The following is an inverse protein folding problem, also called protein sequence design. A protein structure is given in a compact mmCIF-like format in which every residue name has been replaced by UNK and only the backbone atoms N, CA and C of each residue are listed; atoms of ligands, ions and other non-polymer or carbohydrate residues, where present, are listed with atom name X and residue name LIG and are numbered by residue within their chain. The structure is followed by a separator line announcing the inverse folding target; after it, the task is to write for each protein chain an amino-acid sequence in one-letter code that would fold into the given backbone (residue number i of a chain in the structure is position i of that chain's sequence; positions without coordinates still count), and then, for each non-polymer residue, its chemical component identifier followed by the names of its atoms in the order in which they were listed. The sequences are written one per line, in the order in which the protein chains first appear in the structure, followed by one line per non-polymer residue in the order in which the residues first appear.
data_IF_423704722391
#
_entry.id   IF_423704722391
#
_cell.length_a   1.000
_cell.length_b   1.000
_cell.length_c   1.000
_cell.angle_alpha   90.00
_cell.angle_beta   90.00
_cell.angle_gamma   90.00
#
_symmetry.space_group_name_H-M   'P 1'
#
loop_
_entity.id
_entity.type
_entity.pdbx_description
1 polymer ?
#
# COMPACT_ATOMS: atom_id res chain seq x y z
N UNK A 1 3.46 -7.88 3.06
CA UNK A 1 3.26 -9.14 2.07
C UNK A 1 5.02 -8.91 1.72
N UNK A 2 5.74 -10.32 2.07
CA UNK A 2 6.93 -10.31 1.53
C UNK A 2 6.98 -10.88 0.45
N UNK A 3 7.44 -10.22 -0.57
CA UNK A 3 8.22 -10.23 -1.97
C UNK A 3 8.98 -11.64 -2.16
N UNK A 4 9.25 -12.26 -2.98
CA UNK A 4 9.80 -13.58 -3.50
C UNK A 4 11.26 -12.89 -4.30
N UNK A 5 12.42 -12.80 -3.80
CA UNK A 5 14.12 -12.18 -4.23
C UNK A 5 13.90 -13.26 -5.32
N UNK A 6 13.86 -12.26 -6.66
CA UNK A 6 14.62 -13.66 -7.98
C UNK A 6 16.15 -13.59 -7.94
N UNK A 7 16.55 -14.52 -7.72
CA UNK A 7 17.94 -15.17 -7.76
C UNK A 7 17.89 -15.71 -9.43
N UNK A 8 17.00 -15.71 -10.03
CA UNK A 8 16.94 -16.08 -11.60
C UNK A 8 16.33 -17.36 -11.57
N UNK A 9 15.98 -18.03 -10.53
CA UNK A 9 15.51 -19.07 -10.03
C UNK A 9 13.65 -19.35 -9.80
N UNK A 10 12.98 -18.34 -10.06
CA UNK A 10 11.73 -18.27 -9.60
C UNK A 10 10.98 -19.37 -10.51
N UNK A 11 9.97 -19.90 -10.15
CA UNK A 11 9.07 -20.46 -11.09
C UNK A 11 8.27 -18.93 -11.40
N UNK A 12 7.33 -19.83 -12.26
CA UNK A 12 6.13 -19.28 -13.65
C UNK A 12 5.28 -19.04 -12.06
N UNK A 13 4.70 -19.80 -10.94
CA UNK A 13 4.24 -18.99 -10.31
C UNK A 13 4.53 -17.71 -9.46
N UNK A 14 5.75 -18.06 -8.95
CA UNK A 14 6.38 -16.96 -7.99
C UNK A 14 6.66 -16.09 -8.74
N UNK A 15 6.61 -15.46 -10.18
CA UNK A 15 6.73 -14.56 -10.72
C UNK A 15 5.21 -13.63 -10.69
N UNK A 16 3.97 -14.84 -11.11
CA UNK A 16 3.06 -14.06 -11.10
C UNK A 16 2.11 -13.74 -9.47
N UNK A 17 2.47 -14.68 -8.82
CA UNK A 17 2.53 -14.29 -7.34
C UNK A 17 3.26 -12.53 -7.01
N UNK A 18 4.55 -12.49 -7.31
CA UNK A 18 5.29 -11.24 -7.00
C UNK A 18 4.88 -9.85 -8.18
N UNK A 19 3.82 -10.51 -9.38
CA UNK A 19 3.57 -9.37 -10.01
C UNK A 19 1.98 -8.97 -9.74
N UNK A 20 1.20 -9.53 -8.86
CA UNK A 20 -0.13 -9.52 -8.20
C UNK A 20 0.27 -8.57 -7.19
N UNK A 21 1.32 -8.67 -6.15
CA UNK A 21 1.42 -8.09 -4.81
C UNK A 21 1.95 -6.69 -5.17
N UNK A 22 2.92 -6.99 -6.45
CA UNK A 22 3.53 -5.41 -7.10
C UNK A 22 2.07 -4.56 -7.73
N UNK A 23 1.24 -4.59 -7.90
CA UNK A 23 0.31 -4.28 -8.88
C UNK A 23 -0.77 -3.92 -7.42
N UNK A 24 -1.27 -4.76 -6.48
CA UNK A 24 -2.29 -4.01 -5.20
C UNK A 24 -1.63 -2.77 -3.94
N UNK A 25 -0.13 -3.33 -4.28
CA UNK A 25 0.91 -2.26 -3.96
C UNK A 25 0.88 -0.98 -4.23
N UNK A 26 1.17 -1.19 -5.89
CA UNK A 26 1.05 0.44 -6.45
C UNK A 26 -0.19 0.87 -6.64
N UNK A 27 -1.38 0.03 -6.35
CA UNK A 27 -2.61 0.63 -6.46
C UNK A 27 -3.02 1.29 -4.77
N UNK A 28 -2.37 0.52 -3.69
CA UNK A 28 -2.76 1.18 -2.46
C UNK A 28 -1.45 2.43 -2.30
N UNK A 29 -0.31 1.96 -2.79
CA UNK A 29 0.63 3.49 -2.35
C UNK A 29 0.06 4.78 -3.18
N UNK A 30 -0.57 4.22 -4.51
CA UNK A 30 -1.12 5.55 -4.89
C UNK A 30 -2.56 5.93 -4.19
N UNK A 31 -3.18 5.33 -3.73
CA UNK A 31 -4.56 5.70 -2.87
C UNK A 31 -4.25 6.68 -1.98
N UNK A 32 -3.25 6.16 -1.31
CA UNK A 32 -2.52 7.16 0.18
C UNK A 32 -2.14 8.10 -0.37
N UNK A 33 -1.11 8.16 -1.53
CA UNK A 33 -0.69 9.54 -2.06
C UNK A 33 -1.78 10.07 -2.15
N UNK A 34 -2.67 10.21 -2.91
CA UNK A 34 -3.90 10.83 -3.14
C UNK A 34 -4.39 11.35 -1.83
N UNK A 35 -4.76 10.30 -0.99
CA UNK A 35 -5.47 10.83 0.31
C UNK A 35 -4.58 12.04 0.85
N UNK A 36 -2.98 11.40 1.18
CA UNK A 36 -2.13 12.60 1.86
C UNK A 36 -1.89 13.65 1.10
N UNK A 37 -2.53 13.73 -0.24
CA UNK A 37 -2.21 14.64 -1.39
C UNK A 37 -3.50 16.07 -0.71
N UNK A 38 -4.83 15.04 -1.37
CA UNK A 38 -5.85 16.61 -0.72
C UNK A 38 -6.02 16.40 0.51
N UNK A 39 -5.87 15.71 1.50
CA UNK A 39 -5.89 16.02 2.94
C UNK A 39 -4.37 15.99 3.55
N UNK A 40 -3.94 17.26 3.56
CA UNK A 40 -2.66 17.73 4.07
C UNK A 40 -2.29 17.34 5.14
N UNK A 41 -3.33 17.46 6.23
CA UNK A 41 -3.64 17.26 7.42
C UNK A 41 -2.98 15.78 7.97
N UNK A 42 -3.71 14.84 7.27
CA UNK A 42 -2.72 13.39 7.28
C UNK A 42 -0.99 13.12 6.78
N UNK A 43 -0.36 14.22 6.27
CA UNK A 43 1.34 13.95 6.33
C UNK A 43 1.51 14.17 7.45
N UNK A 44 1.39 15.00 8.78
CA UNK A 44 1.51 15.24 9.76
C UNK A 44 0.18 15.08 10.63
N UNK A 45 0.01 13.87 11.28
CA UNK A 45 -1.21 13.91 12.58
C UNK A 45 -0.28 14.16 13.56
N UNK A 46 -0.31 15.46 14.42
CA UNK A 46 0.11 15.81 15.98
C UNK A 46 -1.23 15.42 16.74
N UNK A 47 -1.60 14.00 16.70
CA UNK A 47 -2.31 14.15 17.73
C UNK A 47 -1.85 12.99 19.17
N UNK A 48 -2.46 12.99 20.31
CA UNK A 48 -2.03 12.65 21.53
C UNK A 48 -2.17 11.07 21.71
N UNK A 49 -3.45 11.24 21.11
CA UNK A 49 -4.00 9.61 21.18
C UNK A 49 -4.33 9.08 19.85
N UNK A 50 -4.10 7.74 19.64
CA UNK A 50 -3.89 7.08 18.79
C UNK A 50 -5.52 6.30 17.97
N UNK A 51 -6.73 6.52 18.64
CA UNK A 51 -8.27 6.61 18.57
C UNK A 51 -8.44 7.87 17.62
N UNK A 52 -8.24 8.82 18.66
CA UNK A 52 -8.20 10.11 17.19
C UNK A 52 -7.45 10.33 16.10
N UNK A 53 -6.16 9.49 15.86
CA UNK A 53 -5.57 9.27 14.54
C UNK A 53 -6.47 8.52 13.61
N UNK A 54 -7.19 7.53 14.04
CA UNK A 54 -7.78 6.72 13.43
C UNK A 54 -8.93 6.62 13.11
N UNK A 55 -9.54 7.90 13.89
CA UNK A 55 -10.67 8.43 13.62
C UNK A 55 -10.73 9.46 12.83
N UNK A 56 -9.35 10.53 12.78
CA UNK A 56 -9.56 11.72 11.63
C UNK A 56 -9.00 10.82 10.21
N UNK A 57 -7.79 9.79 10.29
CA UNK A 57 -7.73 8.75 9.07
C UNK A 57 -9.14 8.17 8.38
N UNK A 58 -10.01 7.75 8.74
CA UNK A 58 -11.28 6.95 8.77
C UNK A 58 -11.97 8.52 8.24
N UNK A 59 -12.47 9.19 8.86
CA UNK A 59 -12.61 10.58 7.92
C UNK A 59 -12.41 11.20 6.87
N UNK A 60 -11.19 10.88 6.52
CA UNK A 60 -10.49 11.76 5.27
C UNK A 60 -10.65 10.14 4.75
N UNK A 61 -10.97 8.87 4.70
CA UNK A 61 -11.20 8.21 3.51
C UNK A 61 -13.07 7.95 3.28
N UNK A 62 -13.68 7.96 4.01
CA UNK A 62 -15.09 8.50 3.71
C UNK A 62 -15.22 10.12 3.17
N UNK A 63 -14.40 10.94 3.22
CA UNK A 63 -14.75 12.12 2.56
C UNK A 63 -13.92 12.04 1.24
N UNK A 64 -12.83 11.09 1.40
CA UNK A 64 -12.28 10.73 -0.25
C UNK A 64 -13.20 10.24 -1.19
N UNK A 65 -13.90 8.95 -0.66
CA UNK A 65 -15.01 8.44 -1.31
C UNK A 65 -15.90 9.24 -2.00
N UNK A 66 -16.61 10.21 -0.68
CA UNK A 66 -17.76 11.28 -1.56
C UNK A 66 -16.71 11.49 -2.63
N UNK A 67 -16.08 12.30 -2.63
CA UNK A 67 -15.40 13.07 -3.55
C UNK A 67 -14.78 12.49 -4.77
N UNK A 68 -14.83 10.98 -4.61
CA UNK A 68 -14.98 10.44 -6.36
C UNK A 68 -15.88 10.40 -6.78
N UNK A 69 -16.94 9.77 -5.70
CA UNK A 69 -18.84 9.83 -5.82
C UNK A 69 -19.32 10.95 -6.72
N UNK A 70 -18.64 11.65 -6.57
CA UNK A 70 -19.33 13.36 -7.05
C UNK A 70 -18.32 13.21 -8.38
N UNK A 71 -17.39 12.73 -8.57
CA UNK A 71 -16.61 13.53 -9.80
C UNK A 71 -15.73 14.20 -9.53
N UNK A 72 -15.01 14.52 -8.22
CA UNK A 72 -14.37 15.87 -7.91
C UNK A 72 -13.26 14.63 -8.09
N UNK A 73 -12.37 14.78 -9.23
CA UNK A 73 -11.16 14.49 -9.28
C UNK A 73 -10.61 15.57 -9.17
N UNK A 74 -9.50 15.61 -8.28
CA UNK A 74 -7.99 16.38 -7.92
C UNK A 74 -6.65 16.14 -8.70
N UNK A 75 -6.67 15.98 -9.91
CA UNK A 75 -5.65 15.34 -10.67
C UNK A 75 -4.28 16.34 -10.18
N UNK A 76 -4.19 17.55 -9.53
CA UNK A 76 -3.10 18.26 -9.38
C UNK A 76 -2.77 17.99 -8.21
N UNK A 77 -3.34 16.76 -7.45
CA UNK A 77 -2.57 16.61 -5.49
C UNK A 77 -1.56 15.57 -5.90
N UNK A 78 -1.52 14.81 -6.90
CA UNK A 78 -0.01 14.14 -6.89
C UNK A 78 1.20 15.00 -6.85
N UNK A 79 1.77 15.36 -5.35
CA UNK A 79 2.98 15.85 -5.68
C UNK A 79 3.63 14.68 -5.81
N UNK A 80 4.81 14.74 -6.54
CA UNK A 80 5.97 13.41 -6.81
C UNK A 80 6.44 13.51 -5.32
N UNK A 81 5.40 12.61 -4.28
CA UNK A 81 6.18 12.20 -3.27
C UNK A 81 7.24 11.32 -3.85
N UNK A 82 8.46 11.73 -3.48
CA UNK A 82 10.18 11.28 -3.46
C UNK A 82 9.62 10.66 -1.61
N UNK A 83 8.34 10.41 -1.80
CA UNK A 83 8.57 9.42 -0.45
C UNK A 83 9.67 8.37 -1.03
N UNK A 84 11.24 8.44 -0.36
CA UNK A 84 11.78 7.57 -0.35
C UNK A 84 11.13 6.18 -0.32
N UNK A 85 10.66 5.43 -1.04
CA UNK A 85 10.04 4.11 -1.35
C UNK A 85 11.23 3.08 -0.28
N UNK A 86 10.44 2.67 0.80
CA UNK A 86 11.68 2.14 1.79
C UNK A 86 11.55 0.96 0.69
N UNK A 87 13.26 0.92 0.33
CA UNK A 87 13.80 -0.20 -0.57
C UNK A 87 13.20 -1.50 0.23
N UNK A 88 11.74 -2.49 -0.11
CA UNK A 88 11.76 -3.26 0.30
C UNK A 88 12.04 -3.32 1.38
N UNK A 89 11.84 -3.30 2.73
CA UNK A 89 12.68 -3.31 3.76
C UNK A 89 12.40 -5.01 3.78
N UNK A 90 13.93 -5.59 4.10
CA UNK A 90 13.48 -6.86 3.75
C UNK A 90 13.28 -6.89 5.70
N UNK A 91 12.27 -6.94 6.12
CA UNK A 91 12.01 -7.69 7.41
C UNK A 91 12.48 -9.15 7.41
N UNK A 92 13.37 -9.87 8.43
CA UNK A 92 13.25 -10.90 8.46
C UNK A 92 12.24 -11.57 8.07
N UNK A 93 12.07 -12.60 7.24
CA UNK A 93 10.72 -12.95 6.81
C UNK A 93 10.54 -13.81 8.30
N UNK A 94 9.57 -13.46 9.22
CA UNK A 94 8.91 -13.86 9.83
C UNK A 94 8.32 -15.83 9.32
N UNK A 95 8.97 -17.18 10.20
CA UNK A 95 8.54 -18.16 9.69
C UNK A 95 6.89 -18.16 8.97
N UNK A 96 6.01 -17.75 10.07
CA UNK A 96 4.96 -17.80 9.82
C UNK A 96 5.07 -16.94 8.32
N UNK A 97 5.25 -15.95 8.39
CA UNK A 97 4.74 -15.24 7.19
C UNK A 97 5.28 -15.64 5.64
N UNK A 98 6.59 -16.53 6.12
CA UNK A 98 6.77 -17.06 4.66
C UNK A 98 6.34 -18.52 4.49
N UNK A 99 5.51 -19.26 5.43
CA UNK A 99 4.42 -20.25 5.18
C UNK A 99 3.16 -20.06 4.80
N UNK A 100 2.63 -18.75 5.05
CA UNK A 100 1.82 -18.03 5.07
C UNK A 100 1.82 -17.53 3.14
N UNK A 101 3.22 -16.65 3.07
CA UNK A 101 3.23 -16.59 1.89
C UNK A 101 3.45 -17.86 0.73
N UNK A 102 3.82 -18.95 1.11
CA UNK A 102 4.26 -19.84 0.02
C UNK A 102 2.55 -20.50 -0.33
N UNK A 103 2.18 -21.01 1.03
CA UNK A 103 0.76 -21.50 0.40
C UNK A 103 -0.37 -20.45 -0.46
N UNK A 104 0.15 -18.73 -0.15
CA UNK A 104 -0.76 -18.52 -1.47
C UNK A 104 -0.09 -18.56 -3.32
N UNK A 105 1.03 -18.71 -2.95
CA UNK A 105 1.67 -18.80 -4.08
C UNK A 105 1.21 -20.12 -5.00
N UNK A 106 1.06 -20.97 -3.87
CA UNK A 106 0.01 -22.93 -4.81
C UNK A 106 -1.04 -22.36 -5.31
N UNK A 107 -2.27 -20.91 -4.94
CA UNK A 107 -3.33 -20.44 -5.63
C UNK A 107 -2.88 -20.26 -6.86
N UNK A 108 -1.72 -19.97 -7.07
CA UNK A 108 -1.42 -19.25 -8.66
C UNK A 108 -1.20 -20.32 -9.66
N UNK A 109 -2.16 -20.36 -10.72
CA UNK A 109 -1.96 -20.99 -11.41
C UNK A 109 -0.22 -21.42 -12.27
#
# INVERSE_FOLDING_TARGET
MPVIKDNGRLSERQKRFNQCVASMRQLVERTIGHLKGRFRRLRCLHVYNNETAVKIIAAACVLHNICISTNDQLDDFIEHFNEQRPQNQIVPNDEDGVAFRNRLVELFD
#
